data_IF_168822077439
#
_entry.id   IF_168822077439
#
_cell.length_a   1.000
_cell.length_b   1.000
_cell.length_c   1.000
_cell.angle_alpha   90.00
_cell.angle_beta   90.00
_cell.angle_gamma   90.00
#
_symmetry.space_group_name_H-M   'P 1'
#
loop_
_entity.id
_entity.type
_entity.pdbx_description
1 polymer ?
#
# COMPACT_ATOMS: atom_id res chain seq x y z
N UNK A 1 -6.72 0.99 -18.64
CA UNK A 1 -6.73 0.93 -19.72
C UNK A 1 -6.83 -0.19 -20.38
N UNK A 2 -7.69 -0.45 -21.64
CA UNK A 2 -7.41 -1.05 -22.30
C UNK A 2 -6.78 -0.73 -23.90
N UNK A 3 -6.25 -1.11 -24.77
CA UNK A 3 -5.82 -0.73 -26.06
C UNK A 3 -5.97 0.19 -26.36
N UNK A 4 -8.14 -0.02 -26.78
CA UNK A 4 -8.56 1.56 -27.49
C UNK A 4 -9.00 2.61 -26.19
N UNK A 5 -8.54 2.96 -25.29
CA UNK A 5 -8.21 3.37 -24.62
C UNK A 5 -10.05 3.67 -23.26
N UNK A 6 -10.53 2.47 -23.72
CA UNK A 6 -11.40 2.01 -22.23
C UNK A 6 -11.38 2.10 -21.03
N UNK A 7 -11.98 2.60 -19.85
CA UNK A 7 -11.74 3.01 -18.64
C UNK A 7 -12.36 1.43 -18.20
N UNK A 8 -11.07 0.56 -17.48
CA UNK A 8 -11.76 -0.56 -17.37
C UNK A 8 -11.51 -0.34 -15.56
N UNK A 9 -12.76 -1.38 -14.60
CA UNK A 9 -12.78 -1.27 -13.57
C UNK A 9 -13.44 0.05 -12.65
N UNK A 10 -14.41 0.59 -13.93
CA UNK A 10 -14.44 1.86 -12.92
C UNK A 10 -15.70 1.79 -12.00
N UNK A 11 -16.07 0.95 -11.80
CA UNK A 11 -17.04 0.74 -10.61
C UNK A 11 -16.82 -0.33 -9.32
N UNK A 12 -17.76 -0.19 -8.21
CA UNK A 12 -17.54 -1.06 -7.30
C UNK A 12 -17.20 -2.23 -7.55
N UNK A 13 -18.09 -2.91 -8.83
CA UNK A 13 -17.55 -4.25 -8.96
C UNK A 13 -16.31 -4.98 -9.24
N UNK A 14 -15.11 -3.97 -9.29
CA UNK A 14 -13.85 -4.12 -9.82
C UNK A 14 -12.89 -3.42 -8.47
N UNK A 15 -13.55 -1.96 -8.47
CA UNK A 15 -12.63 -0.87 -7.84
C UNK A 15 -12.79 -1.24 -6.51
N UNK A 16 -11.27 -1.85 -5.87
CA UNK A 16 -11.35 -2.05 -4.66
C UNK A 16 -11.31 -1.25 -3.61
N UNK A 17 -12.27 -1.28 -2.76
CA UNK A 17 -12.48 -0.13 -1.61
C UNK A 17 -12.91 -1.24 -0.37
N UNK A 18 -12.10 -1.54 0.53
CA UNK A 18 -12.09 -2.63 1.32
C UNK A 18 -13.30 -2.50 2.87
N UNK A 19 -13.95 -3.63 3.01
CA UNK A 19 -14.68 -3.85 4.20
C UNK A 19 -14.11 -3.34 5.53
N UNK A 20 -14.86 -3.90 6.34
CA UNK A 20 -14.44 -4.05 7.36
C UNK A 20 -13.64 -5.20 7.47
N UNK A 21 -13.95 -6.21 6.83
CA UNK A 21 -13.45 -7.65 6.72
C UNK A 21 -11.86 -7.64 6.48
N UNK A 22 -11.63 -6.59 5.27
CA UNK A 22 -10.78 -6.64 4.65
C UNK A 22 -9.30 -5.79 5.16
N UNK A 23 -9.59 -4.55 6.54
CA UNK A 23 -9.49 -3.61 7.10
C UNK A 23 -8.24 -4.32 8.10
N UNK A 24 -7.11 -4.31 7.81
CA UNK A 24 -6.95 -4.65 9.40
C UNK A 24 -6.69 -3.57 10.32
N UNK A 25 -7.22 -4.33 11.84
CA UNK A 25 -6.56 -3.76 13.34
C UNK A 25 -5.80 -2.12 12.47
N UNK A 26 -5.76 -1.25 13.08
CA UNK A 26 -4.84 -0.30 13.79
C UNK A 26 -3.97 -0.06 15.25
N UNK A 27 -2.87 -0.48 14.95
CA UNK A 27 -2.38 0.66 16.26
C UNK A 27 -1.80 1.53 15.99
N UNK A 28 -1.83 2.90 16.90
CA UNK A 28 -1.89 3.79 16.86
C UNK A 28 -0.62 4.85 18.00
N UNK A 29 0.59 5.57 17.60
CA UNK A 29 1.33 5.46 18.65
C UNK A 29 1.39 7.56 18.15
N UNK A 30 2.19 8.38 19.40
CA UNK A 30 2.28 9.50 18.97
C UNK A 30 3.71 10.21 20.10
N UNK A 31 4.32 11.09 19.22
CA UNK A 31 5.05 12.17 19.89
C UNK A 31 4.48 13.43 19.89
N UNK A 32 5.05 14.30 20.26
CA UNK A 32 4.80 15.69 20.35
C UNK A 32 6.28 16.50 20.11
N UNK A 33 6.52 17.05 18.63
CA UNK A 33 7.30 18.00 18.25
C UNK A 33 6.93 19.12 18.13
N UNK A 34 6.54 20.00 18.22
CA UNK A 34 5.82 21.19 18.28
C UNK A 34 6.32 22.14 16.73
N UNK A 35 5.40 22.77 16.06
CA UNK A 35 5.86 23.58 15.22
C UNK A 35 6.42 25.13 15.69
N UNK A 36 7.96 25.46 15.79
CA UNK A 36 8.48 26.30 16.23
C UNK A 36 7.26 28.03 16.13
N UNK A 37 7.19 28.02 14.89
CA UNK A 37 6.37 29.48 14.11
C UNK A 37 4.92 28.87 14.15
N UNK A 38 4.37 28.09 14.58
CA UNK A 38 2.79 28.04 14.60
C UNK A 38 2.36 28.71 15.53
N UNK A 39 1.64 29.70 15.45
CA UNK A 39 0.81 30.16 16.66
C UNK A 39 0.53 29.36 18.23
N UNK A 40 0.30 27.71 17.79
CA UNK A 40 -0.60 26.76 19.11
C UNK A 40 0.68 25.54 18.58
N UNK A 41 1.80 26.09 18.19
CA UNK A 41 2.72 24.98 18.12
C UNK A 41 1.90 23.40 17.37
N UNK A 42 1.13 23.84 16.72
CA UNK A 42 -0.07 22.48 16.13
C UNK A 42 0.46 22.08 14.54
N UNK A 43 0.92 20.80 14.41
CA UNK A 43 1.14 20.56 12.35
C UNK A 43 -0.28 19.90 11.77
N UNK A 44 -0.44 19.93 10.62
CA UNK A 44 -1.24 18.81 10.02
C UNK A 44 -0.94 17.33 9.61
N UNK A 45 -1.74 16.75 9.88
CA UNK A 45 -1.75 15.07 9.92
C UNK A 45 -2.46 14.31 9.11
N UNK A 46 -3.49 14.99 8.33
CA UNK A 46 -4.67 14.12 7.97
C UNK A 46 -3.95 13.53 6.94
N UNK A 47 -3.12 13.70 5.90
CA UNK A 47 -2.21 12.69 4.49
C UNK A 47 -1.27 11.84 5.17
N UNK A 48 -0.60 12.58 6.16
CA UNK A 48 0.54 11.48 6.91
C UNK A 48 -0.22 9.84 6.68
N UNK A 49 -1.14 9.24 7.60
CA UNK A 49 -1.02 7.47 7.28
C UNK A 49 -1.66 7.66 5.83
N UNK A 50 -1.98 8.26 5.30
CA UNK A 50 -2.11 7.98 3.67
C UNK A 50 -0.64 7.63 2.98
N UNK A 51 0.28 8.66 3.26
CA UNK A 51 1.76 9.02 2.47
C UNK A 51 2.52 7.40 3.10
N UNK A 52 2.01 7.66 4.53
CA UNK A 52 3.18 6.79 5.27
C UNK A 52 3.06 5.46 4.84
N UNK A 53 1.32 4.75 5.11
CA UNK A 53 0.67 3.76 4.98
C UNK A 53 1.29 2.49 3.54
N UNK A 54 1.29 3.38 2.69
CA UNK A 54 1.63 2.64 1.16
C UNK A 54 2.73 2.27 1.08
N UNK A 55 3.88 3.26 1.20
CA UNK A 55 5.55 2.52 1.29
C UNK A 55 5.47 1.51 2.75
N UNK A 56 5.22 1.66 3.37
CA UNK A 56 5.28 0.70 4.59
C UNK A 56 4.57 -0.82 3.65
N UNK A 57 2.96 -0.76 3.18
CA UNK A 57 2.70 -2.31 2.89
C UNK A 57 3.78 -2.67 1.57
N UNK A 58 4.14 -1.86 0.72
CA UNK A 58 5.51 -1.85 -0.23
C UNK A 58 6.56 -2.85 -0.08
N UNK A 59 6.92 -2.46 1.01
CA UNK A 59 8.37 -2.32 1.88
C UNK A 59 8.13 -4.19 2.71
N UNK A 60 6.66 -3.87 3.35
CA UNK A 60 6.21 -5.31 3.63
C UNK A 60 6.51 -6.75 2.41
N UNK A 61 6.13 -6.50 1.84
CA UNK A 61 5.96 -7.13 0.29
C UNK A 61 7.24 -7.62 -0.19
N UNK A 62 8.11 -6.31 -0.69
CA UNK A 62 9.68 -6.58 -1.01
C UNK A 62 10.51 -7.84 0.31
N UNK A 63 10.33 -6.99 1.23
CA UNK A 63 10.76 -7.69 2.77
C UNK A 63 10.97 -9.17 2.77
N UNK A 64 9.48 -9.66 2.55
CA UNK A 64 9.19 -10.82 2.28
C UNK A 64 9.59 -11.79 1.36
N UNK A 65 10.14 -11.11 0.25
CA UNK A 65 10.96 -11.74 -1.21
C UNK A 65 12.17 -11.62 -1.08
N UNK A 66 12.45 -10.71 -0.09
CA UNK A 66 14.25 -9.99 -0.25
C UNK A 66 15.43 -11.37 -0.38
N UNK A 67 15.01 -12.78 0.42
CA UNK A 67 15.85 -13.40 0.59
C UNK A 67 15.59 -14.09 -1.19
N UNK A 68 14.49 -13.99 -1.89
CA UNK A 68 15.00 -14.08 -3.25
C UNK A 68 15.38 -13.66 -4.47
N UNK A 69 16.44 -12.35 -4.00
CA UNK A 69 16.90 -11.21 -4.36
C UNK A 69 15.99 -9.99 -5.00
N UNK A 70 14.35 -10.22 -4.60
CA UNK A 70 13.56 -8.89 -4.79
C UNK A 70 14.01 -7.75 -4.12
N UNK A 71 13.71 -6.60 -4.82
CA UNK A 71 14.37 -5.27 -4.82
C UNK A 71 13.09 -4.46 -4.44
N UNK A 72 11.96 -4.78 -5.12
CA UNK A 72 10.91 -4.11 -5.62
C UNK A 72 9.89 -4.96 -6.01
N UNK A 73 8.99 -4.50 -6.11
CA UNK A 73 7.32 -4.93 -6.11
C UNK A 73 6.10 -3.87 -7.13
N UNK A 74 5.93 -4.27 -7.95
CA UNK A 74 4.71 -3.13 -8.72
C UNK A 74 3.07 -3.45 -7.42
N UNK A 75 2.98 -2.30 -7.21
CA UNK A 75 1.36 -2.38 -6.75
C UNK A 75 0.51 -2.29 -7.84
N UNK A 76 -1.05 -2.81 -7.65
CA UNK A 76 -1.44 -3.13 -6.40
C UNK A 76 -0.87 -4.49 -5.78
N UNK A 77 -0.48 -4.76 -4.52
CA UNK A 77 -0.24 -6.33 -4.40
C UNK A 77 -1.52 -6.99 -4.08
N UNK A 78 -2.35 -7.05 -5.15
CA UNK A 78 -3.18 -8.12 -5.51
C UNK A 78 -2.81 -9.62 -4.97
N UNK A 79 -3.46 -10.63 -4.98
CA UNK A 79 -3.58 -12.27 -4.91
C UNK A 79 -2.93 -12.44 -6.15
N UNK A 80 -3.33 -12.00 -7.05
CA UNK A 80 -2.90 -12.67 -8.70
C UNK A 80 -1.48 -11.89 -9.05
N UNK A 81 -1.22 -10.63 -8.27
CA UNK A 81 -0.18 -10.22 -9.06
C UNK A 81 0.79 -10.49 -8.33
N UNK A 82 0.59 -10.85 -6.96
CA UNK A 82 1.64 -11.44 -6.18
C UNK A 82 1.73 -13.08 -6.40
N UNK A 83 0.76 -13.77 -6.50
CA UNK A 83 1.09 -14.95 -7.49
C UNK A 83 2.20 -15.06 -8.76
N UNK A 84 1.68 -14.13 -9.36
CA UNK A 84 2.38 -14.32 -10.85
C UNK A 84 4.08 -13.70 -10.49
N UNK A 85 4.52 -13.36 -9.35
CA UNK A 85 5.68 -12.99 -8.97
C UNK A 85 6.45 -13.80 -8.46
N UNK A 86 5.38 -14.45 -7.32
CA UNK A 86 6.04 -16.26 -6.73
C UNK A 86 6.18 -17.28 -8.10
N UNK A 87 5.40 -17.22 -8.92
CA UNK A 87 5.68 -18.25 -10.14
C UNK A 87 6.71 -17.57 -11.00
N UNK A 88 7.04 -16.21 -11.50
CA UNK A 88 7.99 -15.96 -11.83
C UNK A 88 9.75 -16.37 -11.35
N UNK A 89 9.35 -15.78 -10.06
CA UNK A 89 10.66 -16.87 -8.83
C UNK A 89 10.92 -18.07 -8.77
N UNK A 90 9.57 -18.57 -9.45
CA UNK A 90 9.67 -20.37 -8.70
C UNK A 90 9.32 -21.01 -7.85
N UNK A 91 8.78 -20.15 -7.17
CA UNK A 91 8.51 -20.51 -5.88
C UNK A 91 6.86 -20.92 -5.44
N UNK A 92 6.06 -21.16 -6.93
CA UNK A 92 5.08 -21.24 -7.41
C UNK A 92 4.30 -22.07 -7.97
N UNK A 93 3.45 -23.12 -8.27
CA UNK A 93 3.19 -23.68 -9.11
C UNK A 93 1.88 -23.20 -10.03
#
# INVERSE_FOLDING_TARGET
FDEQGNIQGNSLMDYFVPTAVETPKWETDFTVTPSPHHPLGAKGVAESPHVGSIPTFTSAMVDALSHLGVTHVDMPHSAYRTWKELKRLGVAH
#
